data_IF_449962380538
#
_entry.id   IF_449962380538
#
_cell.length_a   1.000
_cell.length_b   1.000
_cell.length_c   1.000
_cell.angle_alpha   90.00
_cell.angle_beta   90.00
_cell.angle_gamma   90.00
#
_symmetry.space_group_name_H-M   'P 1'
#
loop_
_entity.id
_entity.type
_entity.pdbx_description
1 polymer ?
#
# COMPACT_ATOMS: atom_id res chain seq x y z
N UNK A 1 55.64 -0.07 44.33
CA UNK A 1 55.92 1.67 43.34
C UNK A 1 55.05 1.52 42.07
N UNK A 2 54.39 2.23 41.16
CA UNK A 2 53.88 2.46 40.37
C UNK A 2 52.99 1.64 39.15
N UNK A 3 51.94 1.90 39.13
CA UNK A 3 51.08 2.48 38.52
C UNK A 3 50.21 2.08 36.95
N UNK A 4 48.74 2.64 37.27
CA UNK A 4 48.18 2.52 35.80
C UNK A 4 47.30 1.25 35.12
N UNK A 5 46.78 1.36 34.44
CA UNK A 5 45.62 1.95 33.88
C UNK A 5 44.58 1.78 33.67
N UNK A 6 43.51 1.72 34.35
CA UNK A 6 41.91 1.69 33.69
C UNK A 6 42.13 1.61 32.07
N UNK A 7 40.57 0.71 31.43
CA UNK A 7 40.21 1.22 30.16
C UNK A 7 39.04 0.37 29.89
N UNK A 8 38.19 1.20 30.52
CA UNK A 8 36.36 1.06 30.52
C UNK A 8 36.01 1.42 28.99
N UNK A 9 35.34 -0.38 29.16
CA UNK A 9 34.33 0.22 27.70
C UNK A 9 32.71 0.91 28.02
N UNK A 10 32.71 1.78 27.67
CA UNK A 10 31.49 2.86 27.75
C UNK A 10 30.42 1.77 26.63
N UNK A 11 29.87 0.93 26.86
CA UNK A 11 28.06 0.71 25.80
C UNK A 11 27.36 1.94 26.46
N UNK A 12 27.35 3.08 26.07
CA UNK A 12 25.77 3.83 25.95
C UNK A 12 25.52 4.34 24.24
N UNK A 13 24.65 3.78 23.99
CA UNK A 13 23.62 3.73 22.41
C UNK A 13 22.23 4.23 23.05
N UNK A 14 22.30 5.05 23.11
CA UNK A 14 20.88 5.84 23.56
C UNK A 14 19.54 6.18 23.49
N UNK A 15 18.49 5.82 24.03
CA UNK A 15 17.14 6.03 23.72
C UNK A 15 17.07 7.80 23.30
N UNK A 16 16.57 7.64 22.11
CA UNK A 16 15.87 8.91 21.79
C UNK A 16 14.51 9.04 21.01
N UNK A 17 13.46 8.58 21.95
CA UNK A 17 12.79 10.25 22.85
C UNK A 17 12.00 11.12 21.40
N UNK A 18 10.68 10.96 21.43
CA UNK A 18 10.05 12.48 20.22
C UNK A 18 10.34 13.31 20.61
N UNK A 19 10.55 14.11 19.48
CA UNK A 19 10.25 15.34 19.76
C UNK A 19 10.05 16.26 18.74
N UNK A 20 8.81 17.17 19.09
CA UNK A 20 7.94 18.30 18.81
C UNK A 20 8.84 18.74 17.82
N UNK A 21 8.57 18.68 16.73
CA UNK A 21 9.05 20.27 15.69
C UNK A 21 7.53 20.81 15.60
N UNK A 22 7.64 22.06 15.72
CA UNK A 22 6.94 23.41 15.11
C UNK A 22 7.69 23.82 14.01
N UNK A 23 7.06 24.14 13.18
CA UNK A 23 7.25 24.50 11.64
C UNK A 23 7.09 24.21 10.90
N UNK A 24 5.95 25.19 10.16
CA UNK A 24 4.97 25.96 8.76
C UNK A 24 4.59 24.58 8.37
N UNK A 25 2.82 24.83 7.89
CA UNK A 25 2.31 24.33 6.97
C UNK A 25 2.47 24.65 5.58
N UNK A 26 3.96 23.79 5.46
CA UNK A 26 4.23 23.60 3.60
C UNK A 26 2.91 22.57 2.94
N UNK A 27 2.15 23.08 2.04
CA UNK A 27 1.28 22.60 1.54
C UNK A 27 1.63 21.99 0.56
N UNK A 28 2.34 20.33 0.90
CA UNK A 28 2.94 19.34 0.32
C UNK A 28 2.03 18.57 0.46
N UNK A 29 1.09 18.24 -1.31
CA UNK A 29 -0.22 17.43 -1.14
C UNK A 29 1.07 16.25 -0.85
N UNK A 30 0.76 15.41 -0.60
CA UNK A 30 1.04 13.89 0.04
C UNK A 30 0.91 13.11 -1.34
N UNK A 31 1.53 13.57 -2.65
CA UNK A 31 1.95 13.00 -3.84
C UNK A 31 1.99 11.27 -3.07
N UNK A 32 0.86 10.42 -2.99
CA UNK A 32 0.97 9.34 -2.38
C UNK A 32 1.91 8.41 -3.11
N UNK A 33 2.92 8.20 -2.33
CA UNK A 33 4.33 7.32 -2.49
C UNK A 33 3.68 6.03 -3.26
N UNK A 34 3.02 5.75 -3.76
CA UNK A 34 2.52 4.68 -4.94
C UNK A 34 3.02 4.64 -6.25
N UNK A 35 4.88 4.65 -5.71
CA UNK A 35 5.73 4.37 -6.96
C UNK A 35 6.33 3.31 -6.46
N UNK A 36 6.87 2.17 -6.92
CA UNK A 36 7.87 1.28 -6.72
C UNK A 36 7.80 -0.24 -6.08
N UNK A 37 7.14 -1.02 -6.95
CA UNK A 37 7.30 -2.27 -6.35
C UNK A 37 7.20 -3.57 -7.18
N UNK A 38 7.33 -3.48 -8.69
CA UNK A 38 7.65 -4.45 -9.60
C UNK A 38 6.77 -3.58 -10.92
N UNK A 39 7.62 -3.71 -11.61
CA UNK A 39 6.70 -3.66 -13.23
C UNK A 39 5.22 -4.42 -13.10
N UNK A 40 4.17 -3.67 -13.63
CA UNK A 40 2.59 -4.46 -13.62
C UNK A 40 2.58 -5.77 -15.11
N UNK A 41 2.97 -7.11 -13.75
CA UNK A 41 3.15 -8.23 -14.52
C UNK A 41 2.19 -8.56 -15.19
N UNK A 42 0.60 -7.59 -14.98
CA UNK A 42 -0.75 -7.57 -15.32
C UNK A 42 -0.75 -6.94 -16.42
N UNK A 43 -0.05 -5.56 -17.27
CA UNK A 43 0.16 -4.46 -17.31
C UNK A 43 -1.41 -3.81 -17.28
N UNK A 44 -1.83 -3.73 -16.31
CA UNK A 44 -2.78 -2.34 -15.92
C UNK A 44 -2.39 -1.05 -16.27
N UNK A 45 -3.42 -0.33 -16.75
CA UNK A 45 -3.35 1.27 -16.50
C UNK A 45 -3.07 1.56 -15.29
N UNK A 46 -3.50 3.08 -15.27
CA UNK A 46 -2.57 3.66 -13.88
C UNK A 46 -3.93 3.91 -12.84
N UNK A 47 -3.89 3.58 -11.62
CA UNK A 47 -5.11 3.50 -10.69
C UNK A 47 -6.11 4.21 -11.15
N UNK A 48 -7.22 4.39 -11.36
CA UNK A 48 -8.79 5.06 -11.54
C UNK A 48 -9.40 4.94 -10.72
N UNK A 49 -9.10 6.42 -9.83
CA UNK A 49 -10.20 7.24 -8.92
C UNK A 49 -11.52 8.24 -9.27
N UNK A 50 -11.64 8.01 -10.32
CA UNK A 50 -12.84 8.90 -11.02
C UNK A 50 -13.93 8.75 -10.33
N UNK A 51 -15.02 9.29 -9.95
CA UNK A 51 -16.33 8.82 -9.65
C UNK A 51 -17.42 9.72 -10.23
N UNK A 52 -18.89 9.30 -10.21
CA UNK A 52 -20.04 10.29 -10.25
C UNK A 52 -20.65 10.51 -8.93
N UNK A 53 -20.76 8.73 -8.45
CA UNK A 53 -21.80 8.90 -7.59
C UNK A 53 -20.98 7.88 -6.90
N UNK A 54 -21.44 7.22 -5.10
CA UNK A 54 -20.83 6.83 -3.86
C UNK A 54 -20.76 5.33 -4.54
N UNK A 55 -21.47 4.86 -5.22
CA UNK A 55 -21.63 3.39 -5.56
C UNK A 55 -20.35 2.96 -6.88
N UNK A 56 -19.88 4.34 -7.66
CA UNK A 56 -18.82 3.95 -8.61
C UNK A 56 -17.38 3.40 -7.35
N UNK A 57 -17.30 3.51 -6.58
CA UNK A 57 -16.25 3.30 -5.95
C UNK A 57 -16.59 2.38 -4.62
N UNK A 58 -15.08 1.55 -5.08
CA UNK A 58 -14.34 0.64 -4.07
C UNK A 58 -13.16 1.10 -3.31
N UNK A 59 -12.73 -0.06 -2.65
CA UNK A 59 -11.75 -0.38 -1.80
C UNK A 59 -10.78 -1.40 -2.93
N UNK A 60 -10.24 -0.35 -3.64
CA UNK A 60 -9.19 -1.67 -4.30
C UNK A 60 -8.04 -1.63 -3.71
N UNK A 61 -7.51 -3.77 -4.49
CA UNK A 61 -6.25 -3.94 -3.60
C UNK A 61 -5.02 -3.87 -4.73
N UNK A 62 -4.02 -4.23 -4.34
CA UNK A 62 -2.50 -3.84 -5.27
C UNK A 62 -2.36 -5.44 -5.86
N UNK A 63 -2.42 -5.51 -7.02
CA UNK A 63 -1.88 -7.17 -7.04
C UNK A 63 -0.22 -7.00 -6.79
N UNK A 64 0.02 -8.36 -6.97
CA UNK A 64 0.78 -8.91 -6.18
C UNK A 64 1.37 -10.57 -6.71
N UNK A 65 2.60 -10.45 -7.36
CA UNK A 65 2.91 -11.59 -8.12
C UNK A 65 3.50 -12.54 -6.89
N UNK A 66 2.64 -14.07 -6.46
CA UNK A 66 3.96 -15.05 -5.76
C UNK A 66 3.93 -16.46 -6.47
N UNK A 67 4.98 -16.45 -7.23
CA UNK A 67 5.05 -17.03 -8.12
C UNK A 67 4.74 -17.26 -8.96
N UNK A 68 3.76 -17.91 -10.02
CA UNK A 68 3.18 -18.28 -11.12
C UNK A 68 1.67 -17.37 -10.95
N UNK A 69 1.50 -17.19 -9.60
CA UNK A 69 0.05 -16.94 -9.18
C UNK A 69 -0.01 -15.69 -9.40
N UNK A 70 -1.30 -15.13 -9.48
CA UNK A 70 -1.29 -13.65 -9.25
C UNK A 70 -2.21 -13.80 -8.18
N UNK A 71 -1.93 -13.05 -6.99
CA UNK A 71 -2.51 -12.75 -5.58
C UNK A 71 -3.16 -11.70 -5.27
N UNK A 72 -4.52 -10.83 -4.94
CA UNK A 72 -5.38 -9.73 -4.23
C UNK A 72 -4.51 -9.59 -3.03
N UNK A 73 -3.82 -8.78 -3.23
CA UNK A 73 -3.70 -7.81 -1.49
C UNK A 73 -4.79 -6.97 -0.83
N UNK A 74 -4.35 -6.59 0.35
CA UNK A 74 -5.58 -5.98 0.84
C UNK A 74 -5.28 -4.64 0.48
N UNK A 75 -7.00 -3.45 0.01
CA UNK A 75 -7.18 -2.54 -0.26
C UNK A 75 -6.07 -1.56 0.84
N UNK A 76 -5.34 -0.40 0.48
CA UNK A 76 -5.42 0.59 1.31
C UNK A 76 -5.53 2.07 0.23
N UNK A 77 -6.67 1.79 -0.63
CA UNK A 77 -6.90 2.93 -1.62
C UNK A 77 -8.58 2.88 -1.81
N UNK A 78 -8.92 4.03 -1.80
CA UNK A 78 -10.24 3.97 -3.06
C UNK A 78 -10.21 4.06 -4.28
N UNK A 79 -11.13 3.26 -4.87
CA UNK A 79 -10.76 3.25 -6.53
C UNK A 79 -11.97 3.35 -6.99
N UNK A 80 -12.10 3.04 -8.62
CA UNK A 80 -13.28 3.11 -9.19
C UNK A 80 -13.57 1.55 -8.97
N UNK A 81 -14.80 1.76 -9.40
CA UNK A 81 -15.52 -0.13 -9.99
C UNK A 81 -14.52 -0.49 -10.83
N UNK A 82 -14.82 0.19 -11.86
CA UNK A 82 -14.22 -0.69 -13.03
C UNK A 82 -12.86 -0.95 -13.28
N UNK A 83 -12.18 -0.03 -12.50
CA UNK A 83 -10.88 -0.22 -12.71
C UNK A 83 -10.16 -1.59 -11.75
N UNK A 84 -10.85 -1.21 -10.45
CA UNK A 84 -11.47 -2.68 -9.49
C UNK A 84 -11.55 -4.02 -10.16
N UNK A 85 -12.39 -4.04 -11.67
CA UNK A 85 -13.23 -5.07 -12.18
C UNK A 85 -11.54 -5.53 -13.31
N UNK A 86 -11.46 -4.48 -13.58
CA UNK A 86 -10.53 -5.04 -14.86
C UNK A 86 -8.94 -5.14 -14.53
N UNK A 87 -9.20 -5.13 -12.60
CA UNK A 87 -7.65 -5.80 -11.84
C UNK A 87 -8.33 -7.13 -11.93
N UNK A 88 -9.32 -7.75 -11.13
CA UNK A 88 -9.82 -9.11 -11.20
C UNK A 88 -9.51 -9.68 -12.18
N UNK A 89 -10.53 -8.98 -13.38
CA UNK A 89 -10.18 -10.02 -14.56
C UNK A 89 -8.66 -10.46 -15.46
N UNK A 90 -7.82 -9.75 -15.21
CA UNK A 90 -6.66 -10.11 -15.72
C UNK A 90 -5.53 -10.53 -14.57
N UNK A 91 -6.59 -10.68 -13.41
CA UNK A 91 -5.38 -11.46 -12.13
C UNK A 91 -5.83 -13.14 -12.63
N UNK A 92 -7.46 -12.90 -12.77
CA UNK A 92 -8.20 -14.33 -13.17
C UNK A 92 -7.67 -14.74 -14.28
N UNK A 93 -7.61 -13.80 -15.32
CA UNK A 93 -6.65 -14.51 -16.57
C UNK A 93 -5.39 -14.68 -16.57
N UNK A 94 -4.44 -14.28 -15.56
CA UNK A 94 -3.08 -14.65 -15.14
C UNK A 94 -2.97 -16.18 -14.52
N UNK A 95 -3.99 -16.25 -13.92
CA UNK A 95 -4.21 -17.97 -13.13
C UNK A 95 -5.08 -18.49 -13.58
N UNK A 96 -5.54 -18.63 -14.86
CA UNK A 96 -5.86 -19.23 -15.27
C UNK A 96 -4.97 -20.00 -16.28
N UNK A 97 -4.92 -21.41 -15.78
CA UNK A 97 -4.25 -22.20 -16.21
C UNK A 97 -2.96 -22.97 -15.73
N UNK A 98 -3.17 -22.30 -14.28
CA UNK A 98 -2.49 -22.52 -13.02
C UNK A 98 -2.73 -23.53 -12.11
N UNK A 99 -2.44 -25.06 -11.81
CA UNK A 99 -3.05 -26.40 -11.42
C UNK A 99 -2.65 -25.73 -9.35
N UNK A 100 -1.99 -24.98 -9.03
CA UNK A 100 -1.49 -24.86 -7.61
C UNK A 100 -1.51 -23.19 -7.68
N UNK A 101 -2.90 -22.98 -7.06
CA UNK A 101 -2.67 -21.31 -6.69
C UNK A 101 -2.52 -21.59 -4.99
N UNK A 102 -1.38 -20.61 -4.80
CA UNK A 102 -0.93 -21.02 -3.68
C UNK A 102 -1.25 -19.32 -2.87
N UNK A 103 -2.05 -18.50 -3.50
CA UNK A 103 -2.80 -17.55 -3.06
C UNK A 103 -3.80 -17.57 -2.02
N UNK A 104 -3.17 -16.72 -0.63
CA UNK A 104 -4.23 -17.11 0.65
C UNK A 104 -5.10 -15.61 0.07
N UNK A 105 -6.46 -15.24 -0.41
CA UNK A 105 -7.56 -14.69 -0.86
C UNK A 105 -7.27 -13.94 0.90
N UNK A 106 -7.38 -12.40 0.75
CA UNK A 106 -7.36 -11.30 1.30
C UNK A 106 -7.67 -11.51 2.99
N UNK A 107 -6.65 -11.59 3.98
CA UNK A 107 -6.29 -11.02 5.01
C UNK A 107 -5.90 -9.42 5.42
N UNK A 108 -7.17 -8.74 5.40
CA UNK A 108 -7.47 -7.27 5.67
C UNK A 108 -8.08 -6.91 6.86
N UNK A 109 -7.59 -5.91 7.41
CA UNK A 109 -8.20 -5.29 8.49
C UNK A 109 -9.59 -4.65 8.36
N UNK A 110 -10.17 -4.14 9.23
CA UNK A 110 -11.69 -3.93 8.77
C UNK A 110 -11.71 -2.49 7.27
N UNK A 111 -12.59 -2.30 6.60
CA UNK A 111 -12.84 -1.78 5.59
C UNK A 111 -13.42 -0.41 5.83
N UNK A 112 -13.04 0.58 5.67
CA UNK A 112 -13.33 2.07 5.95
C UNK A 112 -14.61 2.20 4.87
N UNK A 113 -15.55 3.13 5.16
CA UNK A 113 -16.76 3.42 3.74
C UNK A 113 -15.79 4.37 3.27
N UNK A 114 -15.85 3.96 1.84
CA UNK A 114 -16.02 4.90 0.25
C UNK A 114 -16.87 6.24 -0.08
N UNK A 115 -16.31 7.39 -0.34
CA UNK A 115 -17.74 7.84 -1.29
C UNK A 115 -16.81 8.60 -2.45
N UNK A 116 -17.85 9.45 -3.14
CA UNK A 116 -17.72 9.80 -4.01
C UNK A 116 -17.47 11.71 -3.66
N UNK A 117 -15.88 12.25 -3.96
CA UNK A 117 -16.12 13.44 -2.94
C UNK A 117 -15.22 14.24 -4.14
N UNK A 118 -16.06 15.41 -4.49
CA UNK A 118 -15.24 16.29 -5.76
C UNK A 118 -14.80 14.94 -6.88
N UNK A 119 -15.60 14.21 -7.70
CA UNK A 119 -15.87 13.58 -8.44
C UNK A 119 -14.48 12.75 -8.49
N UNK A 120 -13.84 12.11 -6.81
CA UNK A 120 -12.77 10.92 -6.74
C UNK A 120 -13.36 10.32 -5.34
N UNK A 121 -12.83 9.04 -5.53
CA UNK A 121 -13.10 8.32 -4.67
C UNK A 121 -12.15 8.16 -3.30
N UNK A 122 -12.41 8.36 -2.47
CA UNK A 122 -11.97 8.72 -1.20
C UNK A 122 -12.49 7.79 0.37
N UNK A 123 -11.97 7.72 0.95
CA UNK A 123 -11.56 6.88 2.43
C UNK A 123 -13.19 8.00 2.89
N UNK A 124 -13.97 7.96 3.63
CA UNK A 124 -14.80 8.33 4.63
C UNK A 124 -14.89 8.02 5.97
#
# INVERSE_FOLDING_TARGET
>A
MRTLLFLAVMMIASLAACTRGDGKPDSTPEASSMALGGGNFLDLPPVDRSCNRDQDCVFGAAARREGDSCCLGCPSTPVAVSWHRLLLDKCESWNAGKDRLTCTKYQCRERLPVACIDGQCVNK
#
